data_IF_928746520116
#
_entry.id   IF_928746520116
#
_cell.length_a   1.000
_cell.length_b   1.000
_cell.length_c   1.000
_cell.angle_alpha   90.00
_cell.angle_beta   90.00
_cell.angle_gamma   90.00
#
_symmetry.space_group_name_H-M   'P 1'
#
loop_
_entity.id
_entity.type
_entity.pdbx_description
1 polymer ?
#
# COMPACT_ATOMS: atom_id res chain seq x y z
N UNK A 1 9.92 6.68 -3.71
CA UNK A 1 11.50 5.74 -3.05
C UNK A 1 11.08 4.94 -2.38
N UNK A 2 10.91 3.49 -2.27
CA UNK A 2 10.78 2.87 -1.20
C UNK A 2 11.92 2.57 -0.26
N UNK A 3 13.03 2.97 -0.97
CA UNK A 3 14.48 2.68 0.06
C UNK A 3 14.25 4.08 0.74
N UNK A 4 13.40 4.96 1.06
CA UNK A 4 13.56 6.26 1.84
C UNK A 4 13.05 5.86 2.86
N UNK A 5 13.28 6.61 3.89
CA UNK A 5 12.09 6.86 5.15
C UNK A 5 11.27 7.81 5.31
N UNK A 6 11.48 8.96 3.94
CA UNK A 6 10.50 9.94 4.28
C UNK A 6 9.13 10.14 2.77
N UNK A 7 8.26 10.96 3.42
CA UNK A 7 7.58 11.75 2.21
C UNK A 7 8.02 12.68 1.56
N UNK A 8 8.03 12.53 0.50
CA UNK A 8 8.17 14.19 -0.10
C UNK A 8 7.27 14.76 -0.56
N UNK A 9 6.98 15.56 -0.84
CA UNK A 9 6.76 16.97 -1.01
C UNK A 9 6.79 18.25 -2.13
N UNK A 10 6.10 17.58 -3.53
CA UNK A 10 6.07 18.93 -4.26
C UNK A 10 5.23 19.82 -4.58
N UNK A 11 5.43 21.28 -4.20
CA UNK A 11 4.75 22.29 -4.29
C UNK A 11 4.91 22.88 -6.07
N UNK A 12 4.10 22.26 -6.58
CA UNK A 12 3.82 22.92 -8.52
C UNK A 12 4.03 24.89 -8.68
N UNK A 13 3.58 25.22 -7.54
CA UNK A 13 3.20 26.37 -7.95
C UNK A 13 4.83 26.86 -7.57
N UNK A 14 5.61 27.13 -7.07
CA UNK A 14 6.87 27.62 -6.59
C UNK A 14 7.93 26.30 -6.77
N UNK A 15 7.99 24.97 -7.82
CA UNK A 15 8.52 24.34 -7.89
C UNK A 15 9.66 23.38 -6.68
N UNK A 16 9.53 23.39 -5.48
CA UNK A 16 10.02 23.18 -4.30
C UNK A 16 9.60 22.19 -4.20
N UNK A 17 10.82 21.42 -3.90
CA UNK A 17 10.50 19.87 -3.27
C UNK A 17 11.39 19.66 -1.89
N UNK A 18 10.27 19.89 -0.87
CA UNK A 18 10.67 19.27 0.37
C UNK A 18 10.42 17.90 1.12
N UNK A 19 11.07 17.23 1.96
CA UNK A 19 10.87 15.80 2.92
C UNK A 19 10.57 16.39 4.10
N UNK A 20 9.50 15.27 4.73
CA UNK A 20 9.62 14.91 5.96
C UNK A 20 9.76 13.22 6.14
N UNK A 21 10.30 13.25 7.33
CA UNK A 21 10.66 12.20 8.01
C UNK A 21 9.23 11.09 8.82
N UNK A 22 9.26 10.16 7.92
CA UNK A 22 8.21 8.94 8.28
C UNK A 22 8.79 8.10 9.60
N UNK A 23 9.72 7.81 10.02
CA UNK A 23 10.37 6.76 10.45
C UNK A 23 11.35 7.33 11.61
N UNK A 24 11.81 7.49 12.58
CA UNK A 24 13.10 7.49 13.14
C UNK A 24 14.62 6.96 12.43
N UNK A 25 15.50 8.45 12.44
CA UNK A 25 16.50 7.83 11.91
C UNK A 25 16.64 7.77 10.14
N UNK A 26 15.05 8.52 9.59
CA UNK A 26 15.29 8.63 8.08
C UNK A 26 16.45 9.08 7.78
N UNK A 27 16.49 7.59 6.48
CA UNK A 27 17.83 8.16 5.34
C UNK A 27 16.98 7.97 3.79
N UNK A 28 17.77 8.27 3.23
CA UNK A 28 17.54 8.40 1.48
C UNK A 28 17.79 7.21 1.18
N UNK A 29 18.57 5.90 1.78
CA UNK A 29 18.91 5.17 1.58
C UNK A 29 18.89 4.01 2.39
N UNK A 30 17.70 3.49 3.02
CA UNK A 30 17.70 2.22 3.62
C UNK A 30 17.89 0.69 3.36
N UNK A 31 19.24 0.01 3.77
CA UNK A 31 19.02 -1.20 3.50
C UNK A 31 17.93 -2.15 2.86
N UNK A 32 17.28 -2.94 1.76
CA UNK A 32 16.48 -3.78 1.62
C UNK A 32 15.63 -4.46 3.02
N UNK A 33 16.47 -5.54 3.74
CA UNK A 33 16.01 -6.06 4.59
C UNK A 33 15.45 -5.07 5.87
N UNK A 34 15.82 -3.79 6.00
CA UNK A 34 15.70 -2.92 7.29
C UNK A 34 14.52 -1.44 6.75
N UNK A 35 14.00 -1.74 5.17
CA UNK A 35 13.07 -0.75 4.85
C UNK A 35 11.37 -0.79 5.14
N UNK A 36 10.87 0.29 5.72
CA UNK A 36 9.81 -0.16 5.75
C UNK A 36 8.63 -0.11 4.39
N UNK A 37 9.51 -0.08 3.30
CA UNK A 37 8.72 -0.34 2.42
C UNK A 37 7.50 0.00 2.02
N UNK A 38 7.06 1.67 2.06
CA UNK A 38 5.95 2.53 1.99
C UNK A 38 5.47 2.60 0.30
N UNK A 39 4.46 1.62 0.21
CA UNK A 39 3.85 1.21 -1.47
C UNK A 39 2.59 2.09 -1.32
N UNK A 40 1.94 2.20 -0.53
CA UNK A 40 0.48 2.47 -1.07
C UNK A 40 0.45 4.20 0.19
N UNK A 41 -0.53 4.50 -0.46
CA UNK A 41 -0.43 6.54 0.15
C UNK A 41 -2.26 6.44 -0.31
N UNK A 42 -2.80 7.42 1.20
CA UNK A 42 -3.78 7.80 0.46
C UNK A 42 -4.56 9.05 1.80
N UNK A 43 -5.28 9.73 1.49
CA UNK A 43 -5.59 10.89 2.39
C UNK A 43 -7.41 11.25 2.70
N UNK A 44 -7.33 11.78 3.77
CA UNK A 44 -8.63 12.25 4.05
C UNK A 44 -8.90 13.18 4.82
N UNK A 45 -9.10 14.42 4.35
CA UNK A 45 -9.07 15.64 5.22
C UNK A 45 -7.07 16.16 5.33
N UNK A 46 -7.15 16.49 6.37
CA UNK A 46 -5.81 17.16 6.81
C UNK A 46 -4.66 15.66 6.70
N UNK A 47 -5.25 14.95 7.05
CA UNK A 47 -4.68 14.00 7.41
C UNK A 47 -4.26 12.40 6.35
N UNK A 48 -3.24 12.19 5.89
CA UNK A 48 -2.47 11.44 5.07
C UNK A 48 -1.92 9.77 5.79
N UNK A 49 -2.34 9.07 5.02
CA UNK A 49 -2.02 7.91 5.77
C UNK A 49 -1.08 6.74 4.68
N UNK A 50 -0.40 6.36 5.12
CA UNK A 50 1.05 5.68 3.84
C UNK A 50 1.25 4.41 4.86
N UNK A 51 1.14 3.45 3.80
CA UNK A 51 1.13 2.00 4.24
C UNK A 51 2.36 1.38 3.66
N UNK A 52 2.75 -0.02 4.58
CA UNK A 52 3.72 -0.72 4.27
C UNK A 52 3.23 -1.80 3.60
N UNK A 53 3.91 -2.21 2.71
CA UNK A 53 3.68 -3.49 1.86
C UNK A 53 3.35 -4.92 2.35
N UNK A 54 3.40 -4.72 3.56
CA UNK A 54 2.87 -6.23 4.35
C UNK A 54 3.97 -7.39 4.09
N UNK A 55 4.63 -7.44 3.21
CA UNK A 55 5.59 -8.35 2.67
C UNK A 55 6.31 -8.72 3.63
N UNK A 56 6.96 -8.53 4.53
CA UNK A 56 7.54 -8.64 5.54
C UNK A 56 7.32 -7.94 6.81
N UNK A 57 7.87 -8.63 8.24
CA UNK A 57 7.23 -8.24 9.59
C UNK A 57 7.38 -6.56 9.83
N UNK A 58 9.01 -6.10 9.37
CA UNK A 58 9.06 -4.66 9.73
C UNK A 58 8.32 -3.47 8.49
N UNK A 59 7.70 -4.16 7.92
CA UNK A 59 6.21 -3.54 6.77
C UNK A 59 4.77 -3.83 7.25
N UNK A 60 4.72 -4.08 8.32
CA UNK A 60 3.12 -4.44 8.55
C UNK A 60 3.43 -2.97 9.72
N UNK A 61 3.38 -1.78 8.68
CA UNK A 61 2.81 -0.68 9.59
C UNK A 61 2.23 0.37 8.71
N UNK A 62 1.32 1.22 9.26
CA UNK A 62 0.92 2.61 9.14
C UNK A 62 1.32 3.37 9.54
N UNK A 63 1.33 5.08 8.96
CA UNK A 63 1.72 6.12 9.15
C UNK A 63 0.60 7.05 9.18
N UNK A 64 0.56 7.61 9.89
CA UNK A 64 -0.68 8.94 10.10
C UNK A 64 0.18 9.73 9.94
N UNK A 65 -0.35 10.93 8.93
CA UNK A 65 0.67 12.15 8.84
C UNK A 65 -0.02 13.45 8.54
N UNK A 66 0.35 14.30 9.57
CA UNK A 66 -0.75 15.39 9.48
C UNK A 66 -0.28 16.68 8.63
N UNK A 67 -0.96 16.64 7.07
CA UNK A 67 -0.95 17.57 6.03
C UNK A 67 -0.46 19.15 6.46
N UNK A 68 -0.89 19.47 7.12
CA UNK A 68 -1.45 21.21 7.83
C UNK A 68 -0.01 21.14 8.81
N UNK A 69 0.03 20.42 10.16
CA UNK A 69 1.44 21.02 10.55
C UNK A 69 2.78 19.90 10.18
N UNK A 70 2.64 19.29 8.88
CA UNK A 70 3.63 18.41 8.86
C UNK A 70 4.36 17.59 9.38
N UNK A 71 4.11 16.83 10.72
CA UNK A 71 4.30 16.50 11.78
C UNK A 71 3.43 14.82 11.67
N UNK A 72 3.72 13.61 12.56
CA UNK A 72 3.41 12.29 12.50
C UNK A 72 2.50 12.29 13.33
N UNK A 73 1.34 11.77 13.42
CA UNK A 73 0.55 11.87 14.45
C UNK A 73 0.01 11.14 15.00
N UNK A 74 0.48 9.44 13.86
CA UNK A 74 0.33 8.28 14.94
C UNK A 74 1.38 6.93 13.50
N UNK A 75 1.69 6.21 14.58
CA UNK A 75 2.02 4.77 13.93
C UNK A 75 1.60 3.78 14.16
N UNK A 76 1.07 3.06 13.33
CA UNK A 76 0.28 2.10 13.96
C UNK A 76 0.97 0.88 13.03
N UNK A 77 0.93 -0.15 14.22
CA UNK A 77 1.31 -1.42 14.02
C UNK A 77 0.10 -1.95 13.04
N UNK A 78 0.01 -3.00 12.50
CA UNK A 78 -0.70 -3.51 11.17
C UNK A 78 -0.97 -5.33 11.22
N UNK A 79 0.36 -5.86 12.20
CA UNK A 79 0.41 -7.34 12.18
C UNK A 79 -0.68 -7.86 11.73
N UNK A 80 -1.25 -7.63 13.24
CA UNK A 80 -3.24 -8.55 13.32
C UNK A 80 -3.54 -8.02 12.36
N UNK A 81 -4.00 -6.56 11.65
CA UNK A 81 -4.75 -6.44 10.29
C UNK A 81 -4.45 -7.42 9.26
N UNK A 82 -3.14 -7.08 9.11
CA UNK A 82 -2.43 -8.06 7.92
C UNK A 82 -2.83 -9.48 7.74
N UNK A 83 -2.47 -9.90 8.84
CA UNK A 83 -3.17 -11.58 9.69
C UNK A 83 -4.62 -11.87 8.83
N UNK A 84 -5.15 -11.15 9.56
CA UNK A 84 -6.70 -11.55 9.14
C UNK A 84 -7.02 -11.06 7.75
N UNK A 85 -6.42 -10.29 7.15
CA UNK A 85 -6.75 -10.35 5.59
C UNK A 85 -6.15 -11.21 5.08
N UNK A 86 -5.06 -11.62 5.24
CA UNK A 86 -4.36 -13.00 5.24
C UNK A 86 -4.75 -14.14 5.03
N UNK A 87 -5.60 -14.46 6.10
CA UNK A 87 -6.74 -15.41 6.30
C UNK A 87 -7.92 -14.88 5.87
N UNK A 88 -7.90 -14.15 5.55
CA UNK A 88 -9.50 -14.07 4.40
C UNK A 88 -9.86 -14.17 3.03
N UNK A 89 -8.33 -13.76 2.54
CA UNK A 89 -8.00 -13.62 1.17
C UNK A 89 -7.62 -14.84 0.48
N UNK A 90 -7.42 -15.70 1.88
CA UNK A 90 -6.71 -17.10 1.50
C UNK A 90 -5.10 -16.83 0.91
N UNK A 91 -4.77 -15.55 1.36
CA UNK A 91 -3.14 -15.10 0.76
C UNK A 91 -2.23 -16.00 1.59
N UNK A 92 -1.30 -16.37 1.02
CA UNK A 92 0.07 -16.98 2.09
C UNK A 92 0.77 -15.26 2.40
N UNK A 93 1.75 -15.32 3.87
CA UNK A 93 2.44 -14.40 3.83
C UNK A 93 3.29 -13.92 2.81
N UNK A 94 4.08 -15.18 2.57
CA UNK A 94 4.72 -14.60 0.86
C UNK A 94 3.66 -13.86 -0.40
N UNK A 95 3.05 -14.40 -0.41
CA UNK A 95 2.17 -13.69 -1.16
C UNK A 95 1.46 -12.14 -0.94
N UNK A 96 1.34 -12.12 0.18
CA UNK A 96 0.73 -10.69 0.49
C UNK A 96 2.00 -9.44 0.59
N UNK A 97 1.25 -8.34 -0.41
CA UNK A 97 2.39 -7.21 -1.01
C UNK A 97 1.37 -6.17 -1.42
N UNK A 98 0.58 -5.59 -0.11
CA UNK A 98 -0.36 -4.02 0.03
C UNK A 98 0.61 -2.74 -0.97
N UNK A 99 -0.44 -2.34 -2.07
CA UNK A 99 0.24 -1.82 -3.31
C UNK A 99 -0.37 -0.35 -3.55
N UNK A 100 -2.33 -0.68 -2.63
CA UNK A 100 -3.23 0.35 -3.33
C UNK A 100 -3.78 0.79 -1.91
N UNK A 101 -4.36 1.86 -1.64
CA UNK A 101 -4.86 2.37 -0.24
C UNK A 101 -6.04 3.04 -0.96
N UNK A 102 -7.42 3.32 -0.29
CA UNK A 102 -8.14 4.26 -0.30
C UNK A 102 -9.12 4.36 0.65
N UNK A 103 -8.59 5.25 1.40
CA UNK A 103 -9.78 5.92 2.29
C UNK A 103 -11.31 6.62 1.96
N UNK A 104 -12.54 6.14 2.14
CA UNK A 104 -13.69 7.23 1.72
C UNK A 104 -14.30 8.10 2.85
N UNK A 105 -14.00 7.92 4.09
CA UNK A 105 -14.33 8.72 5.88
C UNK A 105 -14.81 7.73 6.57
N UNK A 106 -15.27 6.52 5.58
CA UNK A 106 -16.08 5.27 6.63
C UNK A 106 -15.64 4.33 6.10
N UNK A 107 -15.42 3.72 4.74
CA UNK A 107 -14.47 2.71 4.61
C UNK A 107 -13.12 2.67 4.25
N UNK A 108 -12.50 1.49 4.29
CA UNK A 108 -11.15 1.52 3.62
C UNK A 108 -11.36 0.36 2.61
N UNK A 109 -10.19 1.08 1.59
CA UNK A 109 -10.44 0.01 0.14
C UNK A 109 -8.79 -0.49 -0.05
N UNK A 110 -7.90 -1.70 0.56
CA UNK A 110 -6.86 -2.17 0.57
C UNK A 110 -6.34 -3.19 -0.49
N UNK A 111 -5.69 -2.97 -1.34
CA UNK A 111 -5.31 -3.44 -2.51
C UNK A 111 -4.07 -4.54 -2.27
N UNK A 112 -4.42 -5.44 -2.84
CA UNK A 112 -3.45 -6.80 -2.49
C UNK A 112 -3.03 -6.96 -4.35
N UNK A 113 -1.72 -6.67 -4.54
CA UNK A 113 -1.01 -6.99 -5.34
C UNK A 113 -0.71 -8.43 -5.75
N UNK A 114 -1.22 -9.35 -6.93
CA UNK A 114 -0.79 -10.62 -6.90
C UNK A 114 -0.23 -10.86 -7.70
N UNK A 115 1.24 -10.44 -7.49
CA UNK A 115 2.56 -10.62 -8.03
C UNK A 115 3.30 -12.08 -7.91
N UNK A 116 2.77 -12.65 -6.33
CA UNK A 116 2.92 -13.57 -5.70
C UNK A 116 2.46 -15.15 -6.73
N UNK A 117 3.08 -16.12 -5.96
CA UNK A 117 2.44 -17.69 -6.71
C UNK A 117 1.75 -17.71 -6.65
N UNK A 118 0.69 -17.35 -5.63
CA UNK A 118 -1.08 -16.99 -5.49
C UNK A 118 -2.07 -16.46 -6.91
N UNK A 119 -1.00 -15.41 -7.21
CA UNK A 119 -1.75 -14.61 -8.36
C UNK A 119 -3.40 -13.76 -8.21
N UNK A 120 -3.15 -13.83 -6.83
CA UNK A 120 -3.98 -13.68 -5.94
C UNK A 120 -4.18 -11.82 -5.73
N UNK A 121 -4.77 -11.19 -6.81
CA UNK A 121 -5.19 -9.76 -7.03
C UNK A 121 -6.91 -9.20 -6.01
N UNK A 122 -6.96 -9.03 -4.84
CA UNK A 122 -7.33 -8.79 -4.21
C UNK A 122 -8.19 -7.42 -3.59
N UNK A 123 -8.99 -6.84 -3.56
CA UNK A 123 -9.39 -6.12 -2.65
C UNK A 123 -10.19 -6.29 -1.44
N UNK A 124 -9.76 -5.67 -0.28
CA UNK A 124 -9.96 -5.98 1.05
C UNK A 124 -10.87 -4.79 1.10
N UNK A 125 -12.11 -4.76 1.09
CA UNK A 125 -12.96 -3.80 2.18
C UNK A 125 -12.89 -4.01 3.49
N UNK A 126 -12.98 -2.34 4.41
CA UNK A 126 -13.05 -2.83 5.31
C UNK A 126 -13.74 -1.48 6.02
N UNK A 127 -14.94 -2.12 6.69
CA UNK A 127 -16.01 -1.21 7.02
C UNK A 127 -15.53 -0.63 8.72
N UNK A 128 -15.09 0.73 8.65
CA UNK A 128 -14.46 0.95 9.92
C UNK A 128 -14.10 2.80 9.72
N UNK A 129 -13.96 3.60 10.41
CA UNK A 129 -13.67 4.81 10.56
C UNK A 129 -11.86 4.77 10.46
N UNK A 130 -11.55 3.59 11.83
CA UNK A 130 -10.25 3.70 12.57
C UNK A 130 -9.80 2.42 11.93
N UNK A 131 -8.70 1.80 11.56
CA UNK A 131 -8.33 0.23 11.45
C UNK A 131 -7.54 0.38 13.10
N UNK A 132 -7.88 0.83 14.29
CA UNK A 132 -7.81 0.35 15.32
C UNK A 132 -8.97 -0.05 16.25
N UNK A 133 -10.21 -0.36 15.44
CA UNK A 133 -11.61 -0.44 16.19
C UNK A 133 -11.85 -1.50 15.65
N UNK A 134 -13.13 -2.02 16.36
CA UNK A 134 -13.93 -3.43 15.40
C UNK A 134 -14.33 -3.01 14.02
N UNK A 135 -14.30 -3.57 13.11
CA UNK A 135 -14.66 -3.92 11.97
C UNK A 135 -15.18 -5.19 11.14
N UNK A 136 -15.97 -4.42 10.26
CA UNK A 136 -16.06 -5.55 9.25
C UNK A 136 -15.04 -5.87 8.01
N UNK A 137 -14.74 -6.91 7.33
CA UNK A 137 -13.73 -7.18 6.44
C UNK A 137 -14.26 -8.11 5.53
N UNK A 138 -14.50 -7.52 4.25
CA UNK A 138 -14.48 -8.78 3.45
C UNK A 138 -13.68 -8.60 1.83
N UNK A 139 -13.15 -9.59 1.44
CA UNK A 139 -12.18 -9.60 1.03
C UNK A 139 -12.77 -10.33 -0.74
N UNK A 140 -12.64 -9.76 -1.72
CA UNK A 140 -12.67 -9.83 -3.02
C UNK A 140 -11.72 -9.74 -4.13
N UNK A 141 -11.98 -11.38 -4.81
CA UNK A 141 -11.01 -11.31 -5.80
C UNK A 141 -10.65 -11.02 -7.15
N UNK A 142 -10.16 -10.30 -7.77
CA UNK A 142 -10.71 -10.03 -9.40
C UNK A 142 -9.43 -10.57 -10.12
N UNK A 143 -9.60 -10.78 -11.45
CA UNK A 143 -8.71 -11.67 -12.18
C UNK A 143 -8.87 -10.33 -13.05
N UNK A 144 -7.21 -10.04 -13.54
CA UNK A 144 -6.92 -8.70 -14.56
C UNK A 144 -6.45 -9.26 -15.84
N UNK A 145 -6.29 -8.83 -16.75
CA UNK A 145 -6.11 -9.24 -18.48
C UNK A 145 -4.15 -9.91 -18.10
N UNK A 146 -3.96 -10.55 -18.86
CA UNK A 146 -3.09 -11.04 -19.38
C UNK A 146 -1.87 -10.45 -20.12
N UNK A 147 -0.82 -9.86 -19.90
CA UNK A 147 0.22 -9.15 -21.24
C UNK A 147 1.28 -10.24 -21.64
N UNK A 148 1.23 -10.74 -22.31
CA UNK A 148 2.38 -11.52 -22.90
C UNK A 148 2.13 -13.33 -22.08
N UNK A 149 1.24 -13.27 -21.71
CA UNK A 149 0.85 -14.42 -20.91
C UNK A 149 0.73 -14.46 -19.41
N UNK A 150 1.28 -13.45 -18.51
CA UNK A 150 1.91 -13.32 -17.42
C UNK A 150 0.26 -12.15 -17.12
N UNK A 151 -0.11 -12.94 -15.69
CA UNK A 151 -1.27 -11.76 -15.35
C UNK A 151 -1.07 -10.43 -14.69
N UNK A 152 -1.63 -9.53 -15.34
CA UNK A 152 -1.50 -8.14 -14.61
C UNK A 152 -2.13 -8.18 -12.99
N UNK A 153 -1.48 -7.34 -12.09
CA UNK A 153 -1.52 -7.20 -10.66
C UNK A 153 -1.61 -5.78 -10.17
N UNK A 154 -2.54 -5.24 -9.35
CA UNK A 154 -2.49 -3.67 -8.38
C UNK A 154 -1.10 -3.33 -8.45
N UNK A 155 -1.39 -2.28 -9.02
CA UNK A 155 -0.21 -1.24 -8.58
C UNK A 155 -0.29 0.06 -7.87
N UNK A 156 -1.58 0.60 -8.03
CA UNK A 156 -1.75 1.69 -7.46
C UNK A 156 -3.53 2.23 -7.06
N UNK A 157 -4.15 2.79 -6.59
CA UNK A 157 -5.68 2.94 -6.90
C UNK A 157 -5.78 4.37 -6.40
N UNK A 158 -6.88 4.77 -6.39
CA UNK A 158 -7.66 6.06 -6.59
C UNK A 158 -8.89 6.53 -5.89
N UNK A 159 -9.95 6.94 -5.51
CA UNK A 159 -11.08 7.44 -5.55
C UNK A 159 -10.78 8.52 -6.09
N UNK A 160 -11.98 8.68 -6.98
CA UNK A 160 -12.77 9.94 -7.64
C UNK A 160 -14.21 9.89 -8.05
N UNK A 161 -14.87 10.94 -7.09
CA UNK A 161 -16.17 11.15 -6.55
C UNK A 161 -16.74 9.69 -6.10
N UNK A 162 -17.58 9.00 -6.42
CA UNK A 162 -18.00 7.70 -6.61
C UNK A 162 -17.12 6.22 -7.30
N UNK A 163 -16.21 6.80 -8.15
CA UNK A 163 -15.23 5.80 -8.76
C UNK A 163 -13.70 5.53 -8.40
N UNK A 164 -13.51 4.29 -8.06
CA UNK A 164 -12.23 3.41 -8.11
C UNK A 164 -11.60 3.30 -9.16
N UNK A 165 -10.25 4.32 -9.33
CA UNK A 165 -9.45 3.54 -10.91
C UNK A 165 -8.41 3.20 -10.03
N UNK A 166 -7.43 2.24 -10.69
CA UNK A 166 -6.50 1.51 -10.30
C UNK A 166 -5.49 1.18 -11.49
N UNK A 167 -4.23 1.35 -11.41
CA UNK A 167 -3.48 0.83 -12.22
C UNK A 167 -2.97 -0.62 -11.80
N UNK A 168 -2.95 -1.01 -13.11
CA UNK A 168 -2.21 -2.63 -13.21
C UNK A 168 -0.97 -3.00 -14.37
N UNK A 169 -0.36 -3.82 -13.37
CA UNK A 169 1.09 -3.41 -14.59
C UNK A 169 1.49 -5.32 -14.29
N UNK A 170 1.69 -5.46 -15.37
CA UNK A 170 2.27 -7.29 -15.75
C UNK A 170 3.52 -7.51 -15.66
N UNK A 171 3.89 -7.76 -14.33
CA UNK A 171 5.61 -8.10 -13.84
C UNK A 171 6.07 -9.41 -13.67
N UNK A 172 6.86 -10.37 -15.09
CA UNK A 172 7.21 -11.80 -15.02
C UNK A 172 7.83 -11.89 -13.53
N UNK A 173 7.13 -12.22 -12.75
CA UNK A 173 7.91 -12.64 -11.58
C UNK A 173 7.06 -13.72 -10.45
N UNK A 174 7.47 -14.60 -9.96
CA UNK A 174 6.54 -15.42 -8.71
C UNK A 174 7.16 -15.04 -7.13
N UNK A 175 7.57 -13.82 -6.96
CA UNK A 175 8.18 -12.81 -6.37
C UNK A 175 7.63 -11.58 -5.35
N UNK A 176 7.12 -11.39 -4.39
CA UNK A 176 6.73 -10.20 -3.88
C UNK A 176 7.53 -9.25 -3.17
N UNK A 177 8.91 -10.13 -3.26
CA UNK A 177 9.93 -9.68 -2.79
C UNK A 177 11.12 -9.29 -3.78
N UNK A 178 11.14 -9.65 -4.89
CA UNK A 178 12.28 -9.86 -6.30
C UNK A 178 11.79 -9.33 -7.26
N UNK A 179 12.42 -8.14 -8.05
CA UNK A 179 11.55 -7.54 -9.02
C UNK A 179 11.52 -8.73 -10.40
N UNK A 180 10.95 -8.08 -11.13
CA UNK A 180 10.65 -8.95 -12.68
C UNK A 180 10.93 -8.18 -13.38
N UNK A 181 10.88 -8.48 -14.88
CA UNK A 181 10.59 -7.84 -16.14
C UNK A 181 8.95 -7.20 -15.99
N UNK A 182 9.20 -6.00 -16.32
CA UNK A 182 7.75 -5.59 -16.82
C UNK A 182 7.67 -5.51 -18.50
N UNK A 183 6.40 -6.65 -18.41
CA UNK A 183 5.61 -6.64 -19.64
C UNK A 183 4.82 -5.84 -20.05
N UNK A 184 4.47 -4.77 -19.60
CA UNK A 184 3.34 -3.74 -20.02
C UNK A 184 2.14 -3.40 -18.66
N UNK A 185 1.21 -2.67 -18.57
CA UNK A 185 0.77 -1.91 -17.79
C UNK A 185 -0.78 -1.27 -18.79
#
# INVERSE_FOLDING_TARGET
NSKSGFIYEYNKHNKQLSHHPLIDNASQNIPKNLKPDFESITHHNDTLYVFGSGSTENRNKMIEFDLKNKTILQKNNLVDLYSLMQSFGEIKPEDFNLEGAIFDGENWYLFNRGNGVSNKNTIFTIHAKSLGEEFALVATNYKLPKIKGVRSSFTDAILVEDKIYFLSTAEDTKSTYDDGEILGS
#
